data_IF_387163498416
#
_entry.id   IF_387163498416
#
_cell.length_a   1.000
_cell.length_b   1.000
_cell.length_c   1.000
_cell.angle_alpha   90.00
_cell.angle_beta   90.00
_cell.angle_gamma   90.00
#
_symmetry.space_group_name_H-M   'P 1'
#
loop_
_entity.id
_entity.type
_entity.pdbx_description
1 polymer ?
#
# COMPACT_ATOMS: atom_id res chain seq x y z
N UNK A 1 -18.71 10.34 -14.68
CA UNK A 1 -17.17 10.74 -14.93
C UNK A 1 -16.24 9.41 -14.99
N UNK A 2 -15.88 9.55 -16.55
CA UNK A 2 -15.22 8.16 -16.32
C UNK A 2 -13.74 8.49 -16.51
N UNK A 3 -12.76 8.21 -15.13
CA UNK A 3 -11.86 8.12 -14.53
C UNK A 3 -10.81 7.25 -15.44
N UNK A 4 -10.98 6.97 -16.76
CA UNK A 4 -10.28 6.34 -17.20
C UNK A 4 -9.18 4.70 -16.74
N UNK A 5 -9.60 4.25 -15.85
CA UNK A 5 -8.88 2.82 -14.54
C UNK A 5 -9.26 1.82 -15.02
N UNK A 6 -10.15 1.56 -16.35
CA UNK A 6 -10.54 0.32 -16.64
C UNK A 6 -9.77 -0.24 -17.09
N UNK A 7 -8.91 -1.54 -16.71
CA UNK A 7 -8.15 -2.79 -16.68
C UNK A 7 -6.65 -2.27 -16.55
N UNK A 8 -6.69 -0.49 -15.83
CA UNK A 8 -5.98 -0.36 -15.34
C UNK A 8 -5.12 -1.03 -13.79
N UNK A 9 -3.71 -1.60 -14.07
CA UNK A 9 -3.43 -2.34 -12.82
C UNK A 9 -2.62 -1.43 -11.49
N UNK A 10 -3.23 -1.50 -10.47
CA UNK A 10 -3.37 -0.85 -9.11
C UNK A 10 -2.97 -1.65 -7.92
N UNK A 11 -1.24 -1.12 -7.58
CA UNK A 11 -1.22 -2.08 -6.21
C UNK A 11 -1.05 -1.27 -4.91
N UNK A 12 -1.83 -1.85 -3.94
CA UNK A 12 -2.03 -1.12 -2.98
C UNK A 12 -1.17 -2.10 -1.92
N UNK A 13 -0.39 -1.23 -0.98
CA UNK A 13 0.24 -1.49 0.08
C UNK A 13 -0.75 -1.20 1.01
N UNK A 14 -1.03 -2.11 2.41
CA UNK A 14 -1.95 -2.58 3.27
C UNK A 14 -3.33 -2.47 2.78
N UNK A 15 -3.71 -3.16 1.63
CA UNK A 15 -4.68 -3.52 0.94
C UNK A 15 -5.52 -4.26 1.53
N UNK A 16 -5.45 -5.21 2.78
CA UNK A 16 -6.14 -5.80 3.40
C UNK A 16 -7.37 -5.54 4.44
N UNK A 17 -7.09 -4.36 4.07
CA UNK A 17 -8.12 -3.56 5.70
C UNK A 17 -8.21 -2.52 5.68
N UNK A 18 -9.15 -1.58 6.54
CA UNK A 18 -9.15 0.09 6.78
C UNK A 18 -8.74 0.68 5.30
N UNK A 19 -8.05 1.85 4.97
CA UNK A 19 -7.81 3.21 3.85
C UNK A 19 -7.90 1.91 2.58
N UNK A 20 -6.55 1.35 2.74
CA UNK A 20 -6.06 0.42 1.54
C UNK A 20 -7.17 -0.57 1.12
N UNK A 21 -8.23 -0.87 1.80
CA UNK A 21 -9.38 -1.73 1.48
C UNK A 21 -10.42 -1.25 0.45
N UNK A 22 -10.58 0.14 1.31
CA UNK A 22 -11.90 1.11 0.71
C UNK A 22 -11.72 1.62 -0.38
N UNK A 23 -9.94 1.67 -1.12
CA UNK A 23 -9.30 1.97 -2.57
C UNK A 23 -9.30 1.12 -3.10
N UNK A 24 -9.38 -0.14 -2.84
CA UNK A 24 -8.91 -1.47 -3.29
C UNK A 24 -10.68 -1.65 -3.84
N UNK A 25 -11.74 -1.54 -3.22
CA UNK A 25 -13.16 -1.00 -3.37
C UNK A 25 -13.69 -0.43 -4.68
N UNK A 26 -12.65 0.77 -4.77
CA UNK A 26 -13.38 2.10 -5.19
C UNK A 26 -12.42 1.63 -6.67
N UNK A 27 -11.10 1.19 -6.59
CA UNK A 27 -10.18 0.76 -7.64
C UNK A 27 -11.14 -0.25 -8.84
N UNK A 28 -11.49 -1.48 -8.02
CA UNK A 28 -12.45 -2.42 -8.45
C UNK A 28 -13.66 -1.73 -9.12
N UNK A 29 -14.46 -1.18 -8.85
CA UNK A 29 -15.68 -0.32 -9.34
C UNK A 29 -15.73 0.05 -10.63
N UNK A 30 -14.28 0.91 -10.42
CA UNK A 30 -13.77 1.58 -11.80
C UNK A 30 -13.38 0.91 -13.06
N UNK A 31 -13.30 -0.71 -12.42
CA UNK A 31 -12.88 -1.95 -13.81
C UNK A 31 -11.06 -1.98 -13.62
N UNK A 32 -10.63 -1.11 -12.72
CA UNK A 32 -9.59 -1.65 -12.42
C UNK A 32 -8.81 -3.06 -11.81
N UNK A 33 -7.78 -3.77 -12.56
CA UNK A 33 -7.12 -5.05 -11.84
C UNK A 33 -6.16 -4.09 -10.54
N UNK A 34 -6.14 -5.06 -9.32
CA UNK A 34 -6.27 -4.51 -8.04
C UNK A 34 -5.11 -5.72 -7.47
N UNK A 35 -3.57 -5.34 -7.16
CA UNK A 35 -2.54 -6.05 -6.52
C UNK A 35 -2.80 -5.69 -4.91
N UNK A 36 -3.30 -6.41 -4.20
CA UNK A 36 -3.07 -6.43 -2.15
C UNK A 36 -1.58 -6.84 -1.87
N UNK A 37 -1.19 -5.92 -1.55
CA UNK A 37 0.37 -6.58 -0.23
C UNK A 37 -0.18 -5.98 1.25
N UNK A 38 -0.17 -6.88 1.87
CA UNK A 38 0.11 -6.88 3.45
C UNK A 38 0.84 -7.81 3.92
N UNK A 39 1.07 -8.34 5.25
CA UNK A 39 2.08 -9.24 6.23
C UNK A 39 1.47 -10.33 6.01
N UNK A 40 -0.22 -10.12 6.15
CA UNK A 40 -1.00 -11.62 6.24
C UNK A 40 -1.57 -12.23 5.38
N UNK A 41 -1.54 -13.15 5.10
CA UNK A 41 -2.29 -13.89 4.02
C UNK A 41 -3.63 -14.46 4.53
N UNK A 42 -3.63 -14.44 5.32
CA UNK A 42 -5.31 -14.83 6.02
C UNK A 42 -6.37 -13.07 5.75
N UNK A 43 -5.72 -12.27 6.17
CA UNK A 43 -6.69 -11.11 6.20
C UNK A 43 -6.38 -10.52 4.60
N UNK A 44 -5.11 -10.86 3.47
CA UNK A 44 -5.23 -10.98 2.08
C UNK A 44 -6.92 -12.19 1.99
N UNK A 45 -6.51 -13.07 2.32
CA UNK A 45 -7.59 -14.11 1.35
C UNK A 45 -9.06 -13.63 2.11
N UNK A 46 -9.29 -13.09 2.98
CA UNK A 46 -10.51 -12.28 3.76
C UNK A 46 -10.62 -11.26 3.15
N UNK A 47 -9.71 -10.56 2.39
CA UNK A 47 -10.08 -8.87 1.82
C UNK A 47 -10.83 -9.69 0.46
N UNK A 48 -9.81 -10.32 0.15
CA UNK A 48 -9.83 -10.49 -1.57
C UNK A 48 -11.30 -11.57 -1.63
N UNK A 49 -12.02 -12.43 -0.83
CA UNK A 49 -12.78 -12.52 -0.66
C UNK A 49 -14.20 -11.93 -0.13
N UNK A 50 -14.07 -11.34 0.41
CA UNK A 50 -15.28 -9.88 0.91
C UNK A 50 -15.27 -8.92 -0.28
N UNK A 51 -14.23 -8.44 -0.94
CA UNK A 51 -14.34 -7.48 -2.22
C UNK A 51 -14.62 -7.99 -4.28
N UNK A 52 -14.45 -9.53 -3.46
CA UNK A 52 -15.15 -10.50 -4.96
C UNK A 52 -16.82 -10.81 -4.55
N UNK A 53 -17.09 -10.28 -3.48
CA UNK A 53 -18.40 -10.79 -3.19
C UNK A 53 -19.38 -9.43 -3.16
N UNK A 54 -18.56 -8.22 -2.90
CA UNK A 54 -19.00 -6.78 -2.84
C UNK A 54 -19.34 -6.38 -4.21
N UNK A 55 -18.07 -6.73 -5.77
CA UNK A 55 -18.06 -5.63 -6.97
C UNK A 55 -17.99 -7.07 -7.84
N UNK A 56 -18.90 -7.17 -8.94
CA UNK A 56 -19.25 -8.09 -9.75
C UNK A 56 -18.02 -7.73 -10.98
N UNK A 57 -17.72 -9.44 -10.90
CA UNK A 57 -16.84 -9.79 -12.00
C UNK A 57 -15.52 -9.13 -11.20
N UNK A 58 -14.90 -9.04 -10.32
CA UNK A 58 -13.98 -8.93 -9.22
C UNK A 58 -13.09 -10.22 -9.19
N UNK A 59 -13.65 -10.77 -9.11
CA UNK A 59 -12.70 -12.61 -8.52
C UNK A 59 -11.03 -12.34 -9.19
N UNK A 60 -11.33 -12.63 -10.80
CA UNK A 60 -10.46 -12.34 -11.81
C UNK A 60 -9.34 -11.42 -11.93
N UNK A 61 -9.80 -10.10 -11.30
CA UNK A 61 -9.26 -8.71 -11.09
C UNK A 61 -8.62 -8.17 -9.66
N UNK A 62 -8.56 -9.18 -9.03
CA UNK A 62 -7.94 -9.50 -7.74
C UNK A 62 -6.69 -10.16 -6.96
N UNK A 63 -5.23 -9.64 -7.45
CA UNK A 63 -4.22 -10.69 -6.76
C UNK A 63 -4.06 -10.40 -5.29
N UNK A 64 -3.25 -10.63 -4.73
CA UNK A 64 -2.61 -11.07 -3.41
C UNK A 64 -1.44 -11.36 -2.88
N UNK A 65 -0.55 -10.81 -2.20
CA UNK A 65 0.78 -11.30 -2.07
C UNK A 65 1.22 -10.59 -0.50
N UNK A 66 1.75 -11.45 -0.03
CA UNK A 66 2.24 -11.56 1.61
C UNK A 66 3.30 -11.57 1.16
N UNK A 67 3.62 -9.88 1.84
CA UNK A 67 4.65 -9.48 2.38
C UNK A 67 5.30 -8.37 3.47
N UNK A 68 6.40 -8.36 4.22
CA UNK A 68 6.75 -7.17 4.95
C UNK A 68 7.70 -6.39 4.30
N UNK A 69 6.77 -5.20 3.76
CA UNK A 69 7.59 -4.23 3.11
C UNK A 69 8.69 -3.41 3.80
N UNK A 70 8.96 -3.62 4.93
CA UNK A 70 9.75 -3.63 6.16
C UNK A 70 11.32 -3.95 5.80
N UNK A 71 11.38 -5.03 4.78
CA UNK A 71 12.30 -5.28 4.10
C UNK A 71 12.23 -5.27 2.47
N UNK A 72 13.20 -4.44 1.79
CA UNK A 72 13.42 -3.86 0.89
C UNK A 72 13.16 -5.01 -0.15
N UNK A 73 14.07 -6.37 -0.27
CA UNK A 73 13.99 -7.85 -0.96
C UNK A 73 12.59 -8.13 -0.70
N UNK A 74 11.59 -8.32 0.30
CA UNK A 74 10.50 -8.69 0.12
C UNK A 74 9.72 -7.78 -0.93
N UNK A 75 9.71 -6.37 -0.53
CA UNK A 75 9.16 -5.59 -1.55
C UNK A 75 9.37 -5.58 -2.68
N UNK A 76 10.48 -5.58 -3.23
CA UNK A 76 11.05 -6.11 -4.19
C UNK A 76 9.94 -7.35 -5.37
N UNK A 77 9.76 -8.76 -4.34
CA UNK A 77 9.42 -10.08 -4.76
C UNK A 77 8.00 -9.61 -4.90
N UNK A 78 7.53 -8.72 -4.38
CA UNK A 78 5.73 -8.40 -4.19
C UNK A 78 5.26 -7.47 -5.11
N UNK A 79 6.49 -6.46 -5.77
CA UNK A 79 6.25 -5.89 -6.82
C UNK A 79 6.54 -7.23 -8.35
N UNK A 80 6.94 -8.34 -8.09
CA UNK A 80 7.42 -8.64 -8.68
C UNK A 80 6.15 -9.80 -9.29
N UNK A 81 6.22 -10.32 -8.38
CA UNK A 81 4.43 -11.50 -8.63
C UNK A 81 3.74 -10.91 -8.92
N UNK A 82 3.03 -9.03 -8.20
CA UNK A 82 2.10 -8.51 -8.90
C UNK A 82 2.34 -8.39 -10.36
N UNK A 83 3.24 -7.53 -10.88
CA UNK A 83 3.48 -8.04 -11.94
C UNK A 83 3.20 -8.80 -12.84
N UNK A 84 3.37 -9.80 -12.39
CA UNK A 84 3.51 -11.56 -12.95
C UNK A 84 2.31 -11.71 -13.24
N UNK A 85 0.99 -11.02 -12.76
CA UNK A 85 -0.10 -11.05 -12.72
C UNK A 85 -1.09 -10.15 -13.21
N UNK A 86 -0.72 -9.35 -13.19
CA UNK A 86 -1.50 -8.04 -14.13
C UNK A 86 -0.95 -7.28 -14.89
N UNK A 87 0.72 -7.60 -15.34
CA UNK A 87 1.42 -6.65 -16.10
C UNK A 87 1.87 -5.65 -15.30
N UNK A 88 2.34 -4.48 -15.81
CA UNK A 88 3.17 -2.94 -15.26
C UNK A 88 2.28 -2.57 -14.25
N UNK A 89 2.49 -1.70 -13.60
CA UNK A 89 2.13 -1.18 -12.17
C UNK A 89 1.30 0.19 -12.70
N UNK A 90 0.20 0.20 -12.91
CA UNK A 90 -0.52 1.90 -13.81
C UNK A 90 -0.20 3.00 -12.32
N UNK A 91 -0.52 2.46 -11.61
CA UNK A 91 -1.17 3.48 -10.27
C UNK A 91 -0.50 2.65 -8.87
N UNK A 92 0.30 2.99 -8.05
CA UNK A 92 0.54 2.78 -6.89
C UNK A 92 -0.45 3.78 -5.50
N UNK A 93 -1.13 2.79 -4.99
CA UNK A 93 -1.43 3.57 -3.40
C UNK A 93 -0.51 2.89 -2.55
N UNK A 94 0.14 3.82 -1.59
CA UNK A 94 0.97 3.55 -0.29
C UNK A 94 -0.07 3.92 0.94
N UNK A 95 -0.70 2.62 1.52
CA UNK A 95 -1.66 2.89 2.66
C UNK A 95 -0.54 1.92 3.77
N UNK A 96 0.65 0.89 3.36
CA UNK A 96 0.79 0.32 4.29
C UNK A 96 1.46 1.34 5.61
N UNK A 97 1.54 0.47 6.77
CA UNK A 97 2.12 1.13 7.81
C UNK A 97 1.16 1.19 9.41
N UNK A 98 2.25 1.27 10.65
CA UNK A 98 1.98 1.30 11.54
C UNK A 98 2.39 2.56 12.23
N UNK A 99 1.51 3.74 12.77
CA UNK A 99 2.27 4.44 13.86
C UNK A 99 1.80 4.21 14.93
N UNK A 100 2.65 3.71 16.69
CA UNK A 100 2.76 3.69 17.20
C UNK A 100 2.71 5.14 18.42
N UNK A 101 1.56 5.60 19.12
CA UNK A 101 1.51 6.16 19.87
C UNK A 101 2.86 6.24 21.10
N UNK A 102 3.92 6.67 21.48
CA UNK A 102 4.71 6.55 22.29
C UNK A 102 5.21 7.62 23.72
N UNK A 103 4.99 7.98 24.47
CA UNK A 103 5.12 9.31 25.55
C UNK A 103 6.79 9.33 25.06
N UNK A 104 6.78 10.58 25.18
CA UNK A 104 8.30 11.40 24.61
C UNK A 104 9.30 10.73 26.01
N UNK A 105 8.52 10.06 27.11
CA UNK A 105 9.78 9.48 28.52
C UNK A 105 9.80 8.08 27.89
N UNK A 106 9.10 7.18 26.72
CA UNK A 106 9.30 6.13 26.75
C UNK A 106 10.35 6.23 24.94
N UNK A 107 10.20 7.16 24.42
CA UNK A 107 11.15 7.52 22.96
C UNK A 107 12.44 7.29 23.58
N UNK A 108 12.84 6.02 22.66
CA UNK A 108 14.63 5.87 22.59
C UNK A 108 14.75 6.00 20.75
N UNK A 109 16.10 6.18 20.85
CA UNK A 109 16.97 5.78 19.06
C UNK A 109 16.03 4.78 18.50
N UNK A 110 15.98 3.59 19.61
CA UNK A 110 15.42 2.39 18.61
C UNK A 110 14.01 2.56 18.07
N UNK A 111 13.18 3.12 19.26
CA UNK A 111 11.66 3.37 18.91
C UNK A 111 11.57 4.36 17.22
N UNK A 112 12.54 5.36 17.51
CA UNK A 112 12.28 6.29 16.40
C UNK A 112 12.61 5.16 15.07
N UNK A 113 13.81 4.39 15.12
CA UNK A 113 14.29 3.46 13.69
C UNK A 113 12.72 2.55 13.55
N UNK A 114 12.28 2.12 14.42
CA UNK A 114 11.32 1.13 14.74
C UNK A 114 10.17 1.89 13.83
N UNK A 115 9.95 2.93 14.33
CA UNK A 115 8.52 3.88 13.69
C UNK A 115 8.57 4.14 12.48
N UNK A 116 10.42 4.63 12.15
CA UNK A 116 10.21 4.95 10.52
C UNK A 116 10.39 3.69 9.64
N UNK A 117 11.04 2.81 10.00
CA UNK A 117 10.43 1.61 9.48
C UNK A 117 9.20 1.03 9.05
N UNK A 118 8.61 1.43 9.93
CA UNK A 118 6.93 0.18 9.95
C UNK A 118 6.19 1.61 9.46
N UNK A 119 6.34 2.61 9.00
CA UNK A 119 5.89 3.70 8.09
C UNK A 119 6.33 4.47 7.22
N UNK A 120 7.63 5.39 7.14
CA UNK A 120 8.34 5.48 6.05
C UNK A 120 8.85 4.80 5.02
N UNK A 121 9.83 3.89 5.75
CA UNK A 121 10.51 3.08 4.71
C UNK A 121 9.54 2.12 4.01
N UNK A 122 8.51 1.68 4.88
CA UNK A 122 7.58 1.02 3.91
C UNK A 122 7.33 1.39 2.21
N UNK A 123 6.65 2.87 2.30
CA UNK A 123 6.87 3.40 1.49
C UNK A 123 7.91 3.99 0.34
N UNK A 124 9.07 3.82 0.66
CA UNK A 124 10.49 4.29 -0.02
C UNK A 124 10.27 3.14 -0.49
N UNK A 125 10.75 2.10 -0.13
CA UNK A 125 10.82 0.64 -0.93
C UNK A 125 9.75 0.42 -1.75
N UNK A 126 8.65 0.55 -1.97
CA UNK A 126 7.85 0.53 -3.17
C UNK A 126 7.94 1.72 -3.97
N UNK A 127 7.74 2.87 -3.62
CA UNK A 127 8.28 3.92 -4.35
C UNK A 127 9.33 4.11 -5.26
N UNK A 128 10.48 3.26 -4.65
CA UNK A 128 11.86 3.57 -5.20
C UNK A 128 11.88 2.59 -6.21
N UNK A 129 11.04 1.45 -6.42
CA UNK A 129 11.35 0.49 -7.36
C UNK A 129 9.70 1.12 -8.47
N UNK A 130 9.42 1.27 -8.04
CA UNK A 130 7.73 1.80 -9.05
C UNK A 130 7.98 2.80 -10.01
N UNK A 131 8.79 3.96 -8.99
CA UNK A 131 9.18 5.14 -9.69
C UNK A 131 10.03 5.17 -11.36
N UNK A 132 11.18 4.10 -11.04
CA UNK A 132 12.11 3.96 -11.60
C UNK A 132 11.43 3.52 -13.05
N UNK A 133 10.17 2.39 -13.00
CA UNK A 133 9.67 1.81 -14.06
C UNK A 133 8.73 2.80 -14.59
N UNK A 134 7.46 3.47 -13.82
CA UNK A 134 6.91 4.77 -14.13
C UNK A 134 7.41 5.53 -14.92
N UNK A 135 8.68 5.90 -14.50
CA UNK A 135 9.48 7.20 -15.30
C UNK A 135 10.30 6.40 -16.82
N UNK A 136 10.80 5.23 -16.81
CA UNK A 136 11.20 5.00 -18.28
C UNK A 136 10.20 4.80 -19.16
N UNK A 137 8.85 4.33 -18.71
CA UNK A 137 7.36 4.36 -19.46
C UNK A 137 6.77 5.87 -19.78
N UNK A 138 7.28 6.97 -19.10
CA UNK A 138 6.71 8.22 -19.19
C UNK A 138 5.53 8.29 -18.43
N UNK A 139 4.82 7.22 -17.75
CA UNK A 139 3.15 7.30 -17.21
C UNK A 139 2.88 6.33 -16.10
N UNK A 140 2.58 6.61 -15.12
CA UNK A 140 1.96 6.26 -13.93
C UNK A 140 1.46 7.47 -12.66
N UNK A 141 1.11 6.78 -11.72
CA UNK A 141 0.52 7.87 -10.73
C UNK A 141 0.97 7.07 -9.49
N UNK A 142 1.67 7.76 -8.37
CA UNK A 142 2.10 7.50 -6.82
C UNK A 142 0.87 8.27 -5.70
N UNK A 143 -0.14 7.46 -4.94
CA UNK A 143 -0.53 7.65 -3.75
C UNK A 143 -0.18 7.73 -2.78
N UNK A 144 0.13 8.63 -1.92
CA UNK A 144 0.55 8.65 -0.55
C UNK A 144 -0.54 8.63 0.20
N UNK A 145 -0.86 7.89 1.51
CA UNK A 145 -1.43 8.01 2.16
C UNK A 145 -1.24 8.40 4.10
N UNK A 146 -1.02 9.86 3.79
CA UNK A 146 -0.41 10.01 5.03
C UNK A 146 -1.07 11.14 6.03
N UNK A 147 -0.52 10.97 7.30
CA UNK A 147 -1.40 11.47 8.26
C UNK A 147 -1.45 12.98 8.61
N UNK A 148 -2.53 13.59 9.29
CA UNK A 148 -2.19 14.98 10.01
C UNK A 148 -1.47 15.13 10.71
N UNK A 149 -0.68 14.09 11.21
CA UNK A 149 0.32 14.40 12.34
C UNK A 149 1.42 15.13 11.62
N UNK A 150 1.68 15.40 10.61
CA UNK A 150 3.05 16.33 10.27
C UNK A 150 2.96 17.70 9.70
N UNK A 151 1.25 17.94 10.33
CA UNK A 151 0.84 19.23 10.62
C UNK A 151 0.58 19.30 11.93
N UNK A 152 -0.30 18.83 12.53
CA UNK A 152 -0.67 19.13 13.83
C UNK A 152 0.52 17.99 15.27
N UNK A 153 1.33 19.26 15.48
CA UNK A 153 2.24 18.18 16.92
C UNK A 153 1.66 17.37 17.91
N UNK A 154 1.73 16.15 18.17
CA UNK A 154 1.26 15.95 19.32
C UNK A 154 2.59 14.77 19.89
N UNK A 155 2.57 15.62 21.45
CA UNK A 155 3.94 15.14 22.44
C UNK A 155 3.93 13.31 22.07
N UNK A 156 3.08 12.51 22.03
CA UNK A 156 2.99 11.26 22.19
C UNK A 156 2.55 10.42 20.55
N UNK A 157 2.65 11.48 19.43
CA UNK A 157 2.75 10.71 18.62
C UNK A 157 3.96 11.43 17.72
N UNK A 158 5.17 11.85 17.83
CA UNK A 158 6.50 12.17 16.93
C UNK A 158 6.76 11.65 16.24
N UNK A 159 7.32 10.54 16.74
CA UNK A 159 7.76 9.62 15.01
C UNK A 159 6.86 8.91 14.28
N UNK A 160 5.19 9.59 14.19
CA UNK A 160 4.27 9.19 12.99
C UNK A 160 3.95 10.57 12.30
N UNK A 161 4.12 11.69 13.25
CA UNK A 161 4.22 12.82 12.81
C UNK A 161 5.96 13.39 11.96
N UNK A 162 6.47 12.73 11.89
CA UNK A 162 7.70 13.06 10.87
C UNK A 162 7.85 12.65 9.82
#
# INVERSE_FOLDING_TARGET
MDLKLKDKHVLITGGSKGIGYACAAAFLAEGARVSLVSRSTEHLEAARHQLSASVKSSAERISIHAADLQQPELAAQALAAAEAAFGDVDVLVNSAGAARRTPPEELSAQAWHDAMNAKFFTYVHMVDLVVKKMGARGQGAIVNVVGAGGKVASPIHMPGGA
#
